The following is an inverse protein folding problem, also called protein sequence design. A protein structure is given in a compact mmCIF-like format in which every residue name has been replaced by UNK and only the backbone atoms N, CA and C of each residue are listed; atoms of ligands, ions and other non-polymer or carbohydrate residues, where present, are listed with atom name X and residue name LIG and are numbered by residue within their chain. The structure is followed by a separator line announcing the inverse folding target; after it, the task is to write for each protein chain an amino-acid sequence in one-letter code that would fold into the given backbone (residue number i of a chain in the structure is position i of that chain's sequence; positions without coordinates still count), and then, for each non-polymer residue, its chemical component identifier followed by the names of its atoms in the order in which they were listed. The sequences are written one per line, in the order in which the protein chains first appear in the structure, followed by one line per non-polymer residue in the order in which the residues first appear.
data_IF_030779572306
#
_entry.id   IF_030779572306
#
_cell.length_a   1.000
_cell.length_b   1.000
_cell.length_c   1.000
_cell.angle_alpha   90.00
_cell.angle_beta   90.00
_cell.angle_gamma   90.00
#
_symmetry.space_group_name_H-M   'P 1'
#
loop_
_entity.id
_entity.type
_entity.pdbx_description
1 polymer ?
#
# COMPACT_ATOMS: atom_id res chain seq x y z
N UNK A 1 -16.38 -7.61 13.16
CA UNK A 1 -15.23 -8.23 13.29
C UNK A 1 -13.73 -7.25 12.46
N UNK A 2 -12.83 -6.69 13.24
CA UNK A 2 -11.51 -6.16 12.61
C UNK A 2 -10.60 -7.30 12.36
N UNK A 3 -10.48 -7.64 11.13
CA UNK A 3 -9.22 -7.99 10.55
C UNK A 3 -8.13 -7.63 10.56
N UNK A 4 -7.24 -7.64 11.98
CA UNK A 4 -5.99 -7.07 11.66
C UNK A 4 -4.61 -8.23 11.27
N UNK A 5 -4.57 -7.48 10.21
CA UNK A 5 -3.23 -8.17 9.11
C UNK A 5 -1.80 -7.87 9.85
N UNK A 6 -0.53 -8.40 10.34
CA UNK A 6 0.57 -7.96 9.91
C UNK A 6 1.44 -8.12 8.94
N UNK A 7 1.60 -7.66 8.02
CA UNK A 7 2.59 -7.22 6.82
C UNK A 7 4.19 -7.05 6.91
N UNK A 8 4.90 -7.32 6.92
CA UNK A 8 6.79 -7.44 6.61
C UNK A 8 6.77 -5.61 5.60
N UNK A 9 7.13 -4.81 5.70
CA UNK A 9 7.53 -3.61 4.72
C UNK A 9 8.68 -4.27 3.81
N UNK A 10 8.63 -4.66 2.37
CA UNK A 10 9.73 -5.54 1.06
C UNK A 10 10.86 -4.33 1.24
N UNK A 11 11.83 -4.54 0.66
CA UNK A 11 12.26 -3.32 0.32
C UNK A 11 12.16 -3.52 -1.16
N UNK A 12 12.31 -2.78 -2.44
CA UNK A 12 12.17 -2.74 -3.75
C UNK A 12 13.59 -1.91 -4.07
N UNK A 13 14.15 -2.11 -5.21
CA UNK A 13 15.29 -1.89 -6.10
C UNK A 13 14.41 -0.87 -7.13
N UNK A 14 14.80 0.65 -6.78
CA UNK A 14 14.14 1.27 -8.15
C UNK A 14 15.19 1.90 -8.93
N UNK A 15 15.07 1.98 -9.75
CA UNK A 15 16.22 2.66 -10.70
C UNK A 15 15.51 4.35 -11.04
N UNK A 16 16.21 5.28 -10.21
CA UNK A 16 16.49 6.61 -10.24
C UNK A 16 17.10 6.77 -11.71
N UNK A 17 16.95 8.22 -12.07
CA UNK A 17 17.57 8.79 -13.42
C UNK A 17 18.85 8.51 -13.51
N UNK A 18 19.93 8.35 -12.43
CA UNK A 18 21.09 8.33 -12.39
C UNK A 18 21.96 7.31 -11.44
N UNK A 19 20.78 6.73 -10.68
CA UNK A 19 21.20 5.77 -9.69
C UNK A 19 20.07 4.69 -9.36
N UNK A 20 20.92 3.83 -8.65
CA UNK A 20 20.14 2.42 -7.70
C UNK A 20 19.21 2.80 -6.63
N UNK A 21 18.53 3.03 -6.13
CA UNK A 21 17.45 3.69 -4.75
C UNK A 21 16.93 2.63 -3.96
N UNK A 22 17.05 2.29 -2.76
CA UNK A 22 16.72 1.00 -2.39
C UNK A 22 14.98 1.63 -1.23
N UNK A 23 13.99 1.76 -1.78
CA UNK A 23 12.56 2.25 -1.29
C UNK A 23 11.69 1.31 -0.42
N UNK A 24 11.16 1.46 0.20
CA UNK A 24 10.49 0.38 1.27
C UNK A 24 9.19 0.49 0.11
N UNK A 25 8.51 -0.78 0.52
CA UNK A 25 7.23 -1.16 -0.55
C UNK A 25 6.08 -1.85 0.37
N UNK A 26 4.95 -1.48 0.58
CA UNK A 26 4.04 -2.10 1.13
C UNK A 26 3.37 -2.84 0.12
N UNK A 27 3.49 -4.43 0.50
CA UNK A 27 2.96 -4.94 -0.61
C UNK A 27 0.95 -5.68 0.16
N UNK A 28 -0.32 -5.43 -0.48
CA UNK A 28 -1.45 -5.63 -0.17
C UNK A 28 -1.87 -6.38 -1.12
N UNK A 29 -2.21 -7.90 -0.74
CA UNK A 29 -2.61 -8.96 -1.35
C UNK A 29 -3.33 -9.61 -0.97
N UNK A 30 -4.60 -10.00 -1.69
CA UNK A 30 -5.79 -11.01 -0.99
C UNK A 30 -7.10 -10.83 -1.64
N UNK A 31 -8.29 -11.96 -1.70
CA UNK A 31 -9.43 -11.51 -1.81
C UNK A 31 -10.01 -11.00 -0.89
N UNK A 32 -9.31 -10.38 -0.06
CA UNK A 32 -9.99 -9.20 1.14
C UNK A 32 -10.19 -7.77 0.47
N UNK A 33 -9.01 -7.77 -0.18
CA UNK A 33 -8.92 -6.43 -0.56
C UNK A 33 -10.23 -6.04 -1.99
N UNK A 34 -10.24 -6.80 -2.54
CA UNK A 34 -11.45 -6.58 -3.58
C UNK A 34 -13.03 -6.55 -2.06
N UNK A 35 -13.25 -7.47 -1.86
CA UNK A 35 -14.37 -7.53 -0.47
C UNK A 35 -14.68 -5.56 0.17
N UNK A 36 -13.10 -5.48 0.55
CA UNK A 36 -13.11 -3.53 0.95
C UNK A 36 -13.24 -3.19 -0.15
N UNK A 37 -13.56 -3.34 -1.64
CA UNK A 37 -13.73 -2.36 -2.53
C UNK A 37 -12.66 -1.72 -3.18
N UNK A 38 -11.61 -2.56 -3.06
CA UNK A 38 -9.91 -1.98 -3.39
C UNK A 38 -9.84 -2.98 -4.66
N UNK A 39 -10.49 -2.45 -5.91
CA UNK A 39 -10.88 -2.83 -6.83
C UNK A 39 -9.65 -2.56 -7.65
N UNK A 40 -9.82 -3.26 -8.93
CA UNK A 40 -8.66 -2.54 -10.27
C UNK A 40 -9.51 -1.44 -10.82
N UNK A 41 -8.74 -0.75 -11.36
CA UNK A 41 -9.28 1.10 -11.90
C UNK A 41 -9.67 1.87 -10.75
N UNK A 42 -9.55 1.70 -9.41
CA UNK A 42 -9.77 2.68 -8.55
C UNK A 42 -8.99 3.58 -7.81
N UNK A 43 -8.96 4.68 -7.68
CA UNK A 43 -7.87 5.25 -7.18
C UNK A 43 -8.05 5.13 -5.83
N UNK A 44 -7.13 5.55 -4.49
CA UNK A 44 -7.28 5.37 -3.49
C UNK A 44 -6.45 6.76 -2.85
N UNK A 45 -7.01 7.36 -1.98
CA UNK A 45 -6.63 8.39 -0.78
C UNK A 45 -5.81 7.77 -0.22
N UNK A 46 -4.58 8.21 0.27
CA UNK A 46 -3.38 7.88 1.27
C UNK A 46 -3.18 8.88 2.04
N UNK A 47 -3.55 9.11 3.34
CA UNK A 47 -3.42 10.05 4.24
C UNK A 47 -2.27 9.74 5.32
N UNK A 48 -1.03 10.80 5.38
CA UNK A 48 -0.15 10.14 5.93
C UNK A 48 -0.28 10.93 7.50
N UNK A 49 0.47 10.16 8.16
CA UNK A 49 0.81 11.27 9.79
C UNK A 49 1.73 10.00 10.16
N UNK A 50 2.48 10.90 11.56
CA UNK A 50 4.08 9.99 11.99
C UNK A 50 3.44 8.76 12.37
N UNK A 51 3.74 7.94 11.91
CA UNK A 51 3.76 6.28 12.19
C UNK A 51 2.77 5.49 11.91
N UNK A 52 1.61 6.49 10.70
CA UNK A 52 -0.15 6.12 10.41
C UNK A 52 0.10 6.39 9.10
N UNK A 53 -0.54 5.43 8.57
CA UNK A 53 -0.84 5.86 6.91
C UNK A 53 -2.41 5.21 6.54
N UNK A 54 -3.32 5.58 5.96
CA UNK A 54 -4.62 5.37 6.42
C UNK A 54 -5.36 5.21 4.77
N UNK A 55 -5.25 4.57 4.34
CA UNK A 55 -5.86 3.98 2.76
C UNK A 55 -6.94 4.29 2.41
N UNK A 56 -8.23 4.89 2.11
CA UNK A 56 -9.03 4.55 1.56
C UNK A 56 -9.41 4.67 -0.04
N UNK A 57 -10.59 3.63 -0.23
CA UNK A 57 -10.61 4.21 -1.55
C UNK A 57 -11.30 5.48 -2.03
N UNK A 58 -11.33 5.94 -2.80
CA UNK A 58 -11.98 7.37 -3.15
C UNK A 58 -13.02 6.93 -4.35
N UNK A 59 -14.21 7.36 -4.41
CA UNK A 59 -15.43 7.37 -4.72
C UNK A 59 -15.56 7.67 -6.21
#
# INVERSE_FOLDING_TARGET
MMNARKIKIHTRYQKSTHRLITVPEIRLRGKWLDALGFGKGKTVHIREKKNKLTITVSK
#
